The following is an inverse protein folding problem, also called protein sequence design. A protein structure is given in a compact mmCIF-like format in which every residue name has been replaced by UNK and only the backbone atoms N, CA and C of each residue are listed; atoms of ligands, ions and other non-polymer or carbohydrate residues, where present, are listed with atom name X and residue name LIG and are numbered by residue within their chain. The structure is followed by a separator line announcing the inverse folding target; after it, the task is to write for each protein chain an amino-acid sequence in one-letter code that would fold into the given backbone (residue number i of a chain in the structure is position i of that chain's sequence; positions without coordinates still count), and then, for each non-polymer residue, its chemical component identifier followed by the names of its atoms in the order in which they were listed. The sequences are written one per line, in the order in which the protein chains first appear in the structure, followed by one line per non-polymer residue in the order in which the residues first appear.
data_IF_764632824385
#
_entry.id   IF_764632824385
#
_cell.length_a   1.000
_cell.length_b   1.000
_cell.length_c   1.000
_cell.angle_alpha   90.00
_cell.angle_beta   90.00
_cell.angle_gamma   90.00
#
_symmetry.space_group_name_H-M   'P 1'
#
loop_
_entity.id
_entity.type
_entity.pdbx_description
1 polymer ?
#
# COMPACT_ATOMS: atom_id res chain seq x y z
N UNK A 1 1.26 -15.16 4.44
CA UNK A 1 1.31 -14.37 2.99
C UNK A 1 1.00 -12.94 3.91
N UNK A 2 0.16 -12.47 5.03
CA UNK A 2 -0.25 -11.68 5.25
C UNK A 2 0.73 -10.55 5.91
N UNK A 3 1.76 -10.80 6.46
CA UNK A 3 3.37 -10.43 6.50
C UNK A 3 3.86 -9.50 5.56
N UNK A 4 3.42 -10.56 3.56
CA UNK A 4 4.17 -9.85 2.62
C UNK A 4 3.78 -7.88 2.73
N UNK A 5 1.97 -8.30 3.11
CA UNK A 5 1.37 -7.27 2.47
C UNK A 5 1.68 -5.91 2.99
N UNK A 6 1.29 -6.37 4.49
CA UNK A 6 2.13 -5.24 5.77
C UNK A 6 3.44 -4.27 5.73
N UNK A 7 4.32 -5.89 5.16
CA UNK A 7 5.64 -5.41 4.92
C UNK A 7 5.81 -4.00 3.43
N UNK A 8 5.27 -4.47 2.37
CA UNK A 8 4.47 -3.37 1.37
C UNK A 8 4.59 -2.10 1.93
N UNK A 9 3.52 -2.20 2.42
CA UNK A 9 2.46 -1.04 3.28
C UNK A 9 4.09 -0.20 3.87
N UNK A 10 4.74 -1.20 5.17
CA UNK A 10 5.52 -0.08 5.81
C UNK A 10 6.83 0.29 4.80
N UNK A 11 7.28 -0.77 3.79
CA UNK A 11 8.55 -0.27 3.30
C UNK A 11 7.81 0.99 2.58
N UNK A 12 6.62 0.99 1.69
CA UNK A 12 6.08 2.13 0.55
C UNK A 12 5.93 3.42 1.63
N UNK A 13 5.50 3.35 3.09
CA UNK A 13 5.41 4.41 3.71
C UNK A 13 6.71 4.66 4.20
N UNK A 14 7.60 3.94 4.13
CA UNK A 14 8.96 4.68 4.49
C UNK A 14 9.93 5.41 3.53
N UNK A 15 9.87 4.87 2.46
CA UNK A 15 10.04 5.20 1.27
C UNK A 15 9.41 6.72 0.76
N UNK A 16 8.00 6.65 0.78
CA UNK A 16 7.16 7.92 0.78
C UNK A 16 8.15 9.27 1.66
N UNK A 17 7.99 8.49 2.37
CA UNK A 17 9.06 9.60 3.95
C UNK A 17 10.18 10.36 3.82
N UNK A 18 11.22 8.91 3.01
CA UNK A 18 12.36 9.35 2.33
C UNK A 18 11.96 10.44 0.92
N UNK A 19 11.24 10.40 0.13
CA UNK A 19 11.06 10.87 -0.92
C UNK A 19 10.50 12.49 -0.20
N UNK A 20 9.88 12.37 0.62
CA UNK A 20 9.26 13.87 1.22
C UNK A 20 10.45 14.73 1.70
N UNK A 21 11.31 13.72 2.34
CA UNK A 21 12.56 14.59 3.52
C UNK A 21 13.33 14.59 1.81
N UNK A 22 13.98 14.64 1.32
CA UNK A 22 14.20 15.04 -0.44
C UNK A 22 14.05 16.00 -1.00
N UNK A 23 12.64 15.95 -1.42
CA UNK A 23 11.42 17.12 -1.74
C UNK A 23 12.30 18.28 -0.96
N UNK A 24 11.88 18.30 0.83
CA UNK A 24 11.59 18.93 1.37
C UNK A 24 13.54 20.19 1.30
N UNK A 25 13.47 19.15 1.20
CA UNK A 25 15.35 19.64 1.06
C UNK A 25 15.70 20.61 -0.53
N UNK A 26 14.58 20.03 -0.87
CA UNK A 26 14.83 20.53 -2.68
C UNK A 26 14.20 22.12 -2.98
N UNK A 27 13.84 22.26 -1.58
CA UNK A 27 12.89 23.76 -1.52
C UNK A 27 13.64 24.82 -1.32
N UNK A 28 13.31 25.98 -1.43
CA UNK A 28 14.41 27.28 -0.83
C UNK A 28 13.79 27.23 0.75
N UNK A 29 12.53 27.19 1.32
CA UNK A 29 12.38 26.83 2.77
C UNK A 29 12.95 25.57 3.88
N UNK A 30 13.13 24.34 2.73
CA UNK A 30 14.01 23.18 3.45
C UNK A 30 15.42 23.18 2.96
N UNK A 31 15.79 23.57 2.63
CA UNK A 31 17.62 23.47 1.92
C UNK A 31 17.83 24.43 2.11
N UNK A 32 19.42 24.33 1.79
CA UNK A 32 20.95 24.91 1.74
C UNK A 32 20.87 25.23 -0.27
N UNK A 33 20.12 24.63 -1.28
CA UNK A 33 20.13 25.09 -2.09
C UNK A 33 18.72 24.29 -2.98
N UNK A 34 18.27 25.29 -3.63
CA UNK A 34 16.74 24.96 -4.69
C UNK A 34 17.40 24.24 -6.01
N UNK A 35 17.14 22.92 -5.84
CA UNK A 35 17.20 22.16 -6.83
C UNK A 35 15.59 20.71 -7.53
N UNK A 36 15.47 21.98 -8.78
CA UNK A 36 14.22 21.21 -9.39
C UNK A 36 14.77 19.57 -9.63
N UNK A 37 15.82 19.31 -10.26
CA UNK A 37 16.01 17.55 -10.71
C UNK A 37 15.79 17.21 -9.66
N UNK A 38 16.18 17.50 -8.39
CA UNK A 38 16.43 16.59 -7.61
C UNK A 38 14.49 16.64 -6.73
N UNK A 39 13.84 17.76 -6.82
CA UNK A 39 12.30 17.50 -6.77
C UNK A 39 11.84 16.71 -7.89
N UNK A 40 12.06 16.51 -9.00
CA UNK A 40 11.48 15.50 -10.07
C UNK A 40 11.58 14.04 -9.88
N UNK A 41 13.27 13.81 -9.75
CA UNK A 41 13.91 12.59 -8.83
C UNK A 41 13.07 11.98 -7.33
N UNK A 42 12.52 13.33 -6.50
CA UNK A 42 12.04 13.14 -5.53
C UNK A 42 10.32 12.56 -6.20
N UNK A 43 10.05 13.28 -6.54
CA UNK A 43 8.21 12.96 -7.35
C UNK A 43 8.41 11.53 -8.21
N UNK A 44 9.20 11.22 -8.88
CA UNK A 44 8.89 10.00 -9.39
C UNK A 44 9.28 8.98 -8.39
N UNK A 45 10.13 9.02 -7.20
CA UNK A 45 10.29 8.03 -5.89
C UNK A 45 9.28 8.56 -5.37
N UNK A 46 8.15 9.01 -5.00
CA UNK A 46 6.67 8.63 -4.53
C UNK A 46 5.71 8.30 -5.21
N UNK A 47 5.68 8.07 -6.44
CA UNK A 47 4.51 7.47 -7.46
C UNK A 47 5.32 5.94 -7.03
N UNK A 48 5.96 5.84 -7.27
CA UNK A 48 6.55 3.85 -7.12
C UNK A 48 6.00 3.61 -5.17
N UNK A 49 6.75 4.30 -4.29
CA UNK A 49 5.72 4.67 -2.89
C UNK A 49 4.71 4.04 -2.40
N UNK A 50 3.65 5.17 -3.69
CA UNK A 50 2.47 4.63 -3.11
C UNK A 50 1.43 3.50 -4.37
N UNK A 51 2.41 3.58 -5.06
CA UNK A 51 2.03 1.98 -5.68
C UNK A 51 1.84 0.45 -4.68
N UNK A 52 3.58 0.57 -4.45
CA UNK A 52 3.87 -0.30 -3.25
C UNK A 52 2.64 -0.31 -2.02
N UNK A 53 1.93 1.03 -1.58
CA UNK A 53 1.04 1.32 -0.32
C UNK A 53 0.12 0.69 -1.68
N UNK A 54 -0.67 0.96 -2.37
CA UNK A 54 -1.57 0.62 -2.81
C UNK A 54 -1.77 -1.05 -3.06
N UNK A 55 -0.86 -1.47 -3.73
CA UNK A 55 -0.58 -3.00 -3.83
C UNK A 55 -0.97 -3.52 -2.73
N UNK A 56 -0.17 -3.07 -1.22
CA UNK A 56 -0.52 -4.08 -0.57
C UNK A 56 -1.70 -3.68 -0.25
N UNK A 57 -2.41 -2.55 0.02
CA UNK A 57 -3.70 -2.49 0.78
C UNK A 57 -4.56 -3.39 -0.18
N UNK A 58 -4.70 -3.81 -1.74
CA UNK A 58 -5.44 -4.48 -2.31
C UNK A 58 -5.11 -5.91 -1.94
N UNK A 59 -4.01 -6.39 -1.71
CA UNK A 59 -3.64 -7.74 -1.45
C UNK A 59 -4.58 -8.15 -0.20
N UNK A 60 -4.55 -6.78 0.92
CA UNK A 60 -5.50 -7.27 2.25
C UNK A 60 -6.83 -6.78 1.85
N UNK A 61 -7.01 -6.35 0.86
CA UNK A 61 -8.86 -6.39 0.71
C UNK A 61 -9.18 -7.67 0.68
N UNK A 62 -8.54 -8.25 -1.03
CA UNK A 62 -8.47 -9.11 -1.89
C UNK A 62 -8.75 -10.85 -0.28
N UNK A 63 -7.78 -10.88 0.40
CA UNK A 63 -7.82 -11.62 1.32
C UNK A 63 -9.05 -11.47 2.21
N UNK A 64 -9.41 -10.07 2.46
CA UNK A 64 -11.08 -10.25 2.95
C UNK A 64 -12.24 -11.01 2.49
N UNK A 65 -12.12 -10.11 1.33
CA UNK A 65 -12.99 -10.63 0.09
C UNK A 65 -12.88 -12.29 -0.09
N UNK A 66 -12.06 -12.81 -0.28
CA UNK A 66 -11.83 -14.77 -0.40
C UNK A 66 -12.47 -15.37 1.08
N UNK A 67 -12.08 -14.46 2.36
CA UNK A 67 -12.66 -15.12 3.66
C UNK A 67 -14.11 -14.70 3.43
N UNK A 68 -14.64 -13.81 2.92
CA UNK A 68 -15.98 -13.67 3.25
C UNK A 68 -16.54 -14.36 2.43
N UNK A 69 -16.09 -14.63 1.04
CA UNK A 69 -16.97 -15.41 -0.22
C UNK A 69 -17.10 -17.15 0.87
N UNK A 70 -15.43 -17.32 1.12
CA UNK A 70 -15.80 -19.30 1.64
C UNK A 70 -16.79 -19.23 2.86
N UNK A 71 -16.94 -18.09 3.61
CA UNK A 71 -18.06 -17.50 5.02
C UNK A 71 -19.63 -18.08 4.04
N UNK A 72 -19.98 -17.37 3.34
CA UNK A 72 -20.54 -17.72 2.14
C UNK A 72 -21.21 -18.79 1.75
N UNK A 73 -19.80 -19.24 1.18
CA UNK A 73 -20.26 -20.75 0.31
C UNK A 73 -20.50 -21.85 1.60
N UNK A 74 -19.83 -21.84 2.76
CA UNK A 74 -19.97 -22.21 3.69
C UNK A 74 -21.39 -22.87 4.42
N UNK A 75 -22.06 -21.05 4.61
CA UNK A 75 -23.33 -20.97 5.07
C UNK A 75 -24.31 -21.68 4.34
N UNK A 76 -24.14 -21.59 3.03
CA UNK A 76 -24.96 -22.07 1.85
C UNK A 76 -25.00 -23.64 1.79
N UNK A 77 -23.77 -24.33 1.67
CA UNK A 77 -23.77 -25.52 1.97
C UNK A 77 -24.51 -26.28 3.43
N UNK A 78 -24.34 -25.74 4.24
CA UNK A 78 -25.43 -26.21 5.76
C UNK A 78 -26.64 -25.55 5.53
N UNK A 79 -27.43 -24.79 4.80
CA UNK A 79 -28.37 -24.21 4.21
C UNK A 79 -28.70 -25.81 3.12
N UNK A 80 -28.40 -25.94 2.55
CA UNK A 80 -28.33 -27.14 1.34
C UNK A 80 -28.19 -28.32 1.93
N UNK A 81 -27.95 -28.61 3.02
CA UNK A 81 -27.68 -29.82 3.10
C UNK A 81 -29.07 -30.26 3.94
N UNK A 82 -29.57 -31.45 4.03
CA UNK A 82 -31.38 -31.78 3.86
C UNK A 82 -31.46 -31.49 5.13
N UNK A 83 -32.24 -30.44 5.99
CA UNK A 83 -32.92 -30.73 7.47
C UNK A 83 -33.78 -31.93 7.45
N UNK A 84 -32.31 -33.28 7.63
CA UNK A 84 -33.68 -34.39 7.91
C UNK A 84 -34.73 -34.29 9.16
#
# INVERSE_FOLDING_TARGET
MSWLYRFLQVFGVAALLACLHLAWGATPWGGAEWSRARLLYAGTGMVSALTLIAIGALGVAAREARQRLARIEAMLEELRAPRG
#
